data_IF_492907998119
#
_entry.id   IF_492907998119
#
_cell.length_a   1.000
_cell.length_b   1.000
_cell.length_c   1.000
_cell.angle_alpha   90.00
_cell.angle_beta   90.00
_cell.angle_gamma   90.00
#
_symmetry.space_group_name_H-M   'P 1'
#
loop_
_entity.id
_entity.type
_entity.pdbx_description
1 polymer ?
#
# COMPACT_ATOMS: atom_id res chain seq x y z
N UNK A 1 -2.41 22.15 -10.49
CA UNK A 1 -4.35 21.24 -10.61
C UNK A 1 -3.95 20.42 -12.32
N UNK A 2 -3.85 19.17 -11.93
CA UNK A 2 -4.47 18.84 -13.39
C UNK A 2 -5.14 17.63 -13.52
N UNK A 3 -6.01 17.51 -14.24
CA UNK A 3 -7.02 16.26 -14.32
C UNK A 3 -7.13 15.04 -15.11
N UNK A 4 -7.69 13.81 -14.92
CA UNK A 4 -7.64 12.92 -15.67
C UNK A 4 -8.75 13.01 -16.68
N UNK A 5 -9.33 12.90 -17.82
CA UNK A 5 -10.00 12.63 -18.52
C UNK A 5 -10.89 11.75 -18.27
N UNK A 6 -10.43 10.16 -17.88
CA UNK A 6 -11.12 9.28 -17.90
C UNK A 6 -12.26 9.37 -16.50
N UNK A 7 -11.39 9.38 -15.68
CA UNK A 7 -12.09 9.21 -14.00
C UNK A 7 -12.49 10.76 -13.59
N UNK A 8 -12.52 11.41 -14.66
CA UNK A 8 -12.29 12.86 -13.98
C UNK A 8 -11.89 13.51 -12.41
N UNK A 9 -10.51 12.57 -11.99
CA UNK A 9 -10.11 13.28 -10.56
C UNK A 9 -9.18 13.92 -10.57
N UNK A 10 -8.94 14.74 -9.82
CA UNK A 10 -7.66 15.75 -10.02
C UNK A 10 -6.84 15.98 -8.66
N UNK A 11 -5.83 16.35 -9.66
CA UNK A 11 -4.64 16.11 -8.72
C UNK A 11 -3.88 17.55 -8.65
N UNK A 12 -3.51 17.64 -7.72
CA UNK A 12 -3.01 19.19 -7.00
C UNK A 12 -0.95 19.30 -6.85
N UNK A 13 -0.84 17.85 -7.13
CA UNK A 13 0.76 17.88 -7.36
C UNK A 13 1.09 18.04 -9.08
N UNK A 14 1.12 19.09 -9.70
CA UNK A 14 1.59 19.49 -10.75
C UNK A 14 2.97 18.46 -11.38
N UNK A 15 3.78 17.75 -11.01
CA UNK A 15 5.13 16.65 -11.13
C UNK A 15 4.30 15.57 -11.83
N UNK A 16 3.03 15.38 -11.13
CA UNK A 16 2.52 14.13 -11.90
C UNK A 16 1.85 14.28 -13.27
N UNK A 17 2.17 13.22 -14.21
CA UNK A 17 2.00 13.49 -15.87
C UNK A 17 0.96 12.41 -16.48
N UNK A 18 0.64 11.41 -15.23
CA UNK A 18 0.19 10.63 -15.57
C UNK A 18 -1.43 9.93 -14.50
N UNK A 19 -2.18 9.32 -14.60
CA UNK A 19 -3.08 9.24 -13.45
C UNK A 19 -2.90 7.84 -13.20
N UNK A 20 -3.06 7.80 -11.50
CA UNK A 20 -2.42 6.45 -11.00
C UNK A 20 -3.46 4.94 -11.30
N UNK A 21 -4.62 5.05 -11.23
CA UNK A 21 -5.53 4.85 -11.36
C UNK A 21 -5.69 3.88 -12.84
N UNK A 22 -5.75 4.78 -14.20
CA UNK A 22 -5.93 4.71 -15.45
C UNK A 22 -4.87 4.71 -16.37
N UNK A 23 -3.23 5.21 -15.58
CA UNK A 23 -2.56 5.40 -16.51
C UNK A 23 -2.52 6.46 -17.42
N UNK A 24 -3.54 7.08 -17.98
CA UNK A 24 -3.89 8.32 -19.13
C UNK A 24 -3.20 9.61 -18.25
N UNK A 25 -2.84 9.90 -19.66
CA UNK A 25 -1.82 11.45 -19.29
C UNK A 25 -3.25 12.53 -18.74
N UNK A 26 -2.50 13.73 -17.99
CA UNK A 26 -3.18 13.95 -16.88
C UNK A 26 -3.52 15.65 -17.66
N UNK A 27 -4.41 16.00 -18.07
CA UNK A 27 -4.79 17.19 -18.73
C UNK A 27 -4.74 18.48 -17.43
N UNK A 28 -3.97 19.63 -17.93
CA UNK A 28 -3.53 20.63 -17.43
C UNK A 28 -5.33 21.15 -17.48
N UNK A 29 -6.37 21.36 -16.02
CA UNK A 29 -7.79 22.15 -16.15
C UNK A 29 -7.65 23.60 -15.51
N UNK A 30 -7.95 24.27 -16.36
CA UNK A 30 -8.24 26.22 -15.97
C UNK A 30 -9.76 25.97 -15.35
N UNK A 31 -10.06 26.69 -14.22
CA UNK A 31 -11.58 27.20 -13.56
C UNK A 31 -10.86 27.56 -12.48
N UNK A 32 -11.62 29.82 -12.21
CA UNK A 32 -11.04 30.52 -11.79
C UNK A 32 -11.19 30.07 -10.04
N UNK A 33 -10.09 30.39 -9.29
CA UNK A 33 -9.72 30.41 -7.90
C UNK A 33 -11.24 30.93 -7.28
N UNK A 34 -11.81 30.39 -5.51
CA UNK A 34 -12.72 31.47 -5.41
C UNK A 34 -11.78 31.65 -3.85
N UNK A 35 -11.18 32.54 -4.09
CA UNK A 35 -10.46 33.35 -3.29
C UNK A 35 -10.72 34.34 -2.44
N UNK A 36 -11.68 34.85 -1.42
CA UNK A 36 -12.21 35.67 -0.82
C UNK A 36 -12.30 35.53 0.56
N UNK A 37 -11.19 36.35 1.33
CA UNK A 37 -10.90 35.67 2.68
C UNK A 37 -11.84 37.39 3.78
N UNK A 38 -12.33 36.60 4.33
CA UNK A 38 -13.72 37.23 4.82
C UNK A 38 -13.13 38.16 6.28
N UNK A 39 -12.82 39.35 6.38
CA UNK A 39 -11.72 39.61 7.54
C UNK A 39 -12.21 41.30 8.23
N UNK A 40 -12.76 41.01 9.69
CA UNK A 40 -12.90 42.14 10.28
C UNK A 40 -13.31 41.85 11.73
N UNK A 41 -13.65 41.98 12.42
CA UNK A 41 -12.44 43.06 13.65
C UNK A 41 -12.47 43.33 14.85
N UNK A 42 -11.55 43.95 15.61
CA UNK A 42 -11.54 44.18 17.01
C UNK A 42 -13.06 44.34 17.97
N UNK A 43 -12.91 43.54 19.35
CA UNK A 43 -12.59 44.90 20.49
C UNK A 43 -12.31 43.72 21.65
N UNK A 44 -12.54 44.90 22.95
CA UNK A 44 -11.76 44.67 23.75
C UNK A 44 -13.01 44.37 25.18
N UNK A 45 -12.49 44.16 26.49
CA UNK A 45 -14.40 44.28 27.68
C UNK A 45 -13.54 45.12 28.67
N UNK A 46 -14.77 45.51 29.34
CA UNK A 46 -14.95 44.95 30.76
C UNK A 46 -16.09 43.93 31.28
N UNK A 47 -15.86 43.66 32.48
CA UNK A 47 -16.48 43.57 33.96
C UNK A 47 -17.86 43.54 33.80
N UNK A 48 -18.43 43.41 34.99
CA UNK A 48 -18.76 44.01 36.27
C UNK A 48 -19.87 42.92 36.88
N UNK A 49 -19.92 42.91 38.39
CA UNK A 49 -21.13 41.97 39.75
C UNK A 49 -22.31 41.65 39.34
N UNK A 50 -22.53 40.47 39.25
CA UNK A 50 -23.59 40.33 41.05
C UNK A 50 -25.13 39.61 40.75
N UNK A 51 -25.94 39.46 41.84
CA UNK A 51 -25.59 39.14 42.99
C UNK A 51 -26.57 38.20 44.06
N UNK A 52 -26.48 38.00 45.06
CA UNK A 52 -27.38 37.80 46.40
C UNK A 52 -28.64 36.69 45.96
N UNK A 53 -28.88 35.89 46.74
CA UNK A 53 -29.51 35.95 48.00
C UNK A 53 -29.78 34.13 48.11
N UNK A 54 -29.96 34.19 49.81
CA UNK A 54 -30.41 33.75 50.77
C UNK A 54 -31.92 33.79 51.00
N UNK A 55 -32.76 32.56 51.85
CA UNK A 55 -32.41 31.62 52.67
C UNK A 55 -33.63 30.76 52.00
N UNK A 56 -33.76 29.55 53.01
CA UNK A 56 -33.82 29.13 54.35
C UNK A 56 -33.58 27.53 54.52
N UNK A 57 -33.39 26.14 55.28
CA UNK A 57 -33.43 26.54 56.63
C UNK A 57 -34.88 25.86 57.13
N UNK A 58 -35.07 24.59 57.71
CA UNK A 58 -35.39 24.01 58.41
C UNK A 58 -35.38 22.90 59.41
N UNK A 59 -35.68 22.24 60.07
CA UNK A 59 -35.62 21.50 61.35
C UNK A 59 -35.79 20.74 61.63
N UNK A 60 -35.48 19.38 62.42
CA UNK A 60 -35.81 18.32 63.42
C UNK A 60 -34.83 17.65 64.32
N UNK A 61 -35.22 17.33 65.69
CA UNK A 61 -34.97 16.38 66.18
C UNK A 61 -34.59 14.84 66.04
N UNK A 62 -34.34 13.64 66.54
CA UNK A 62 -33.98 13.85 67.82
C UNK A 62 -33.01 12.35 67.76
N UNK A 63 -32.33 11.74 68.60
CA UNK A 63 -32.13 11.68 70.39
C UNK A 63 -30.82 11.11 70.49
N UNK A 64 -30.59 11.49 72.16
CA UNK A 64 -29.00 11.09 72.48
C UNK A 64 -29.27 9.88 73.54
N UNK A 65 -28.89 8.66 73.57
CA UNK A 65 -28.00 7.50 74.61
C UNK A 65 -27.02 7.01 74.43
N UNK A 66 -26.25 6.85 76.06
CA UNK A 66 -25.50 6.47 76.14
C UNK A 66 -24.33 6.63 75.74
N UNK A 67 -22.92 6.77 76.48
CA UNK A 67 -21.38 6.41 76.41
C UNK A 67 -21.12 5.75 77.45
N UNK A 68 -19.15 5.43 77.57
CA UNK A 68 -18.72 5.20 76.78
C UNK A 68 -18.40 3.36 75.90
N UNK A 69 -17.24 3.09 76.47
CA UNK A 69 -16.29 3.15 77.01
C UNK A 69 -14.62 3.81 75.74
N UNK A 70 -13.80 3.48 76.30
CA UNK A 70 -12.58 4.44 75.73
C UNK A 70 -12.11 3.12 74.65
N UNK A 71 -11.44 2.94 73.13
CA UNK A 71 -10.20 2.50 73.02
C UNK A 71 -9.60 3.70 72.60
N UNK A 72 -7.89 3.78 72.66
CA UNK A 72 -6.96 4.14 72.15
C UNK A 72 -6.53 3.70 70.84
N UNK A 73 -6.94 4.73 69.90
CA UNK A 73 -6.68 4.38 68.62
C UNK A 73 -6.16 4.85 67.42
N UNK A 74 -4.99 5.91 67.63
CA UNK A 74 -4.46 7.26 67.11
C UNK A 74 -3.71 6.47 65.93
N UNK A 75 -4.31 6.37 64.79
CA UNK A 75 -3.64 6.31 63.71
C UNK A 75 -3.48 7.19 62.69
N UNK A 76 -2.48 8.71 62.73
CA UNK A 76 -2.57 9.37 61.66
C UNK A 76 -2.09 8.94 60.62
N UNK A 77 -2.03 7.98 60.09
CA UNK A 77 -1.16 7.39 58.81
C UNK A 77 -1.94 7.85 57.47
N UNK A 78 -2.37 8.96 57.38
CA UNK A 78 -2.93 10.08 56.11
C UNK A 78 -2.03 11.21 55.15
N UNK A 79 -0.63 10.92 56.13
CA UNK A 79 0.49 12.17 55.27
C UNK A 79 1.44 11.64 54.59
N UNK A 80 1.63 9.87 54.90
CA UNK A 80 2.72 9.44 53.66
C UNK A 80 1.90 8.96 52.60
N UNK A 81 0.70 8.22 52.35
CA UNK A 81 0.05 7.64 51.07
C UNK A 81 -0.08 8.08 50.07
N UNK A 82 -0.22 9.59 50.13
CA UNK A 82 -0.54 10.32 48.98
C UNK A 82 1.03 10.48 47.40
N UNK A 83 2.40 10.96 48.53
CA UNK A 83 3.35 10.61 47.44
C UNK A 83 3.76 9.84 46.99
N UNK A 84 3.40 8.48 47.54
CA UNK A 84 3.50 6.77 46.98
C UNK A 84 2.19 6.56 46.02
N UNK A 85 1.45 7.48 46.15
CA UNK A 85 0.64 7.07 45.00
C UNK A 85 0.88 8.14 43.68
N UNK A 86 1.12 9.37 44.36
CA UNK A 86 1.88 10.22 42.95
C UNK A 86 2.81 9.64 42.06
N UNK A 87 3.49 9.06 42.65
CA UNK A 87 4.87 8.45 42.56
C UNK A 87 4.62 7.28 41.39
N UNK A 88 3.70 6.39 41.90
CA UNK A 88 3.17 5.32 41.26
C UNK A 88 2.04 5.56 39.89
N UNK A 89 1.47 6.83 39.57
CA UNK A 89 0.87 7.02 38.55
C UNK A 89 1.78 7.87 37.60
N UNK A 90 2.86 8.08 38.09
CA UNK A 90 3.52 8.42 37.14
C UNK A 90 4.34 7.68 36.18
N UNK A 91 4.87 7.10 37.47
CA UNK A 91 5.54 5.76 36.79
C UNK A 91 4.59 4.88 35.55
N UNK A 92 3.47 4.52 36.14
CA UNK A 92 2.22 4.24 35.09
C UNK A 92 2.10 4.97 34.02
N UNK A 93 2.26 6.18 33.83
CA UNK A 93 1.91 7.15 32.44
C UNK A 93 3.13 6.80 31.82
N UNK A 94 4.80 7.44 32.66
CA UNK A 94 5.72 6.80 31.80
C UNK A 94 5.59 5.66 30.86
N UNK A 95 5.55 4.45 31.61
CA UNK A 95 5.61 2.92 31.29
C UNK A 95 4.51 3.10 30.32
N UNK A 96 3.26 3.53 30.03
CA UNK A 96 2.14 3.68 28.87
C UNK A 96 2.72 4.39 27.82
N UNK A 97 3.53 6.08 28.29
CA UNK A 97 3.85 6.83 26.82
C UNK A 97 5.18 6.12 26.28
N UNK A 98 5.85 5.19 27.19
CA UNK A 98 7.51 4.44 26.69
C UNK A 98 6.61 3.58 25.80
N UNK A 99 5.68 2.84 26.14
CA UNK A 99 4.98 1.52 25.45
C UNK A 99 4.26 2.46 23.90
N UNK A 100 3.83 3.52 23.80
CA UNK A 100 2.89 4.14 22.27
C UNK A 100 4.50 4.13 22.11
N UNK A 101 5.23 4.97 22.77
CA UNK A 101 6.25 5.28 21.67
C UNK A 101 7.41 4.10 21.17
N UNK A 102 7.23 3.39 21.82
CA UNK A 102 8.43 2.13 21.14
C UNK A 102 7.48 1.15 20.37
N UNK A 103 5.99 1.48 20.03
CA UNK A 103 5.06 0.86 19.25
C UNK A 103 5.20 1.89 17.97
N UNK A 104 4.85 3.14 18.05
CA UNK A 104 4.77 4.19 17.17
C UNK A 104 6.44 4.63 16.14
N UNK A 105 7.19 4.38 17.14
CA UNK A 105 8.64 4.72 16.67
C UNK A 105 9.44 3.02 16.45
N UNK A 106 8.46 2.31 16.81
CA UNK A 106 8.96 0.44 16.20
C UNK A 106 8.50 0.45 14.50
N UNK A 107 9.23 1.06 13.52
CA UNK A 107 9.23 0.35 12.37
C UNK A 107 9.56 -0.83 12.20
N UNK A 108 8.58 -1.99 11.32
CA UNK A 108 8.48 -3.40 11.21
C UNK A 108 9.51 -3.45 10.03
N UNK A 109 11.00 -3.96 11.30
CA UNK A 109 11.96 -4.54 10.48
C UNK A 109 10.97 -5.61 10.02
N UNK A 110 9.99 -6.21 9.59
CA UNK A 110 9.96 -7.21 8.62
C UNK A 110 11.00 -8.08 8.09
N UNK A 111 11.17 -9.35 8.59
CA UNK A 111 12.52 -9.99 8.77
C UNK A 111 12.32 -10.43 6.63
N UNK A 112 13.40 -9.44 5.74
CA UNK A 112 14.17 -9.96 4.80
C UNK A 112 13.49 -11.98 4.66
N UNK A 113 13.29 -12.63 3.64
CA UNK A 113 12.99 -14.15 3.64
C UNK A 113 14.43 -14.56 3.84
N UNK A 114 14.94 -14.91 5.02
CA UNK A 114 16.20 -15.79 5.17
C UNK A 114 16.27 -16.94 3.73
N UNK A 115 17.35 -16.30 3.35
CA UNK A 115 17.92 -17.15 2.53
C UNK A 115 18.39 -18.89 2.55
N UNK A 116 18.73 -19.18 3.76
CA UNK A 116 18.60 -20.13 4.37
C UNK A 116 17.72 -21.36 4.11
N UNK A 117 16.15 -20.44 3.79
CA UNK A 117 15.06 -21.27 3.75
C UNK A 117 14.46 -21.56 2.22
N UNK A 118 16.11 -21.02 1.25
CA UNK A 118 16.19 -20.73 -0.30
C UNK A 118 15.66 -22.25 -0.86
N UNK A 119 14.84 -22.88 -1.87
CA UNK A 119 14.59 -24.00 -2.33
C UNK A 119 15.08 -24.06 -3.74
N UNK A 120 16.46 -24.40 -4.32
CA UNK A 120 16.37 -23.84 -5.98
C UNK A 120 16.02 -25.22 -6.54
N UNK A 121 14.98 -25.29 -7.51
CA UNK A 121 14.67 -26.56 -8.28
C UNK A 121 15.23 -26.34 -9.76
N UNK A 122 15.15 -27.25 -10.63
CA UNK A 122 15.92 -27.77 -11.90
C UNK A 122 14.73 -27.53 -12.58
N UNK A 123 14.38 -26.95 -13.57
CA UNK A 123 13.07 -27.11 -14.38
C UNK A 123 13.37 -27.41 -15.76
N UNK A 124 14.50 -27.44 -16.11
CA UNK A 124 15.20 -27.84 -17.93
C UNK A 124 16.32 -28.39 -17.45
N UNK A 125 16.45 -29.20 -18.49
CA UNK A 125 17.75 -30.18 -18.35
C UNK A 125 18.67 -30.79 -19.55
N UNK A 126 18.15 -30.35 -20.76
CA UNK A 126 18.61 -30.73 -22.17
C UNK A 126 19.55 -29.44 -21.96
N UNK A 127 19.99 -28.30 -21.47
CA UNK A 127 20.64 -27.30 -21.60
C UNK A 127 20.19 -26.08 -22.90
N UNK A 128 19.03 -26.71 -23.28
CA UNK A 128 18.68 -25.81 -24.49
C UNK A 128 17.56 -24.73 -23.93
N UNK A 129 17.67 -24.15 -22.87
CA UNK A 129 16.88 -23.38 -22.49
C UNK A 129 17.20 -21.96 -22.29
N UNK A 130 16.72 -20.89 -23.39
CA UNK A 130 16.69 -19.61 -23.64
C UNK A 130 16.44 -18.84 -22.68
N UNK A 131 15.63 -17.67 -23.33
CA UNK A 131 14.64 -16.56 -22.48
C UNK A 131 13.44 -17.64 -21.59
N UNK A 132 13.43 -17.20 -20.37
CA UNK A 132 11.63 -17.80 -19.80
C UNK A 132 11.39 -16.85 -18.55
N UNK A 133 10.37 -16.44 -18.11
CA UNK A 133 9.64 -16.07 -17.03
C UNK A 133 8.58 -17.19 -16.67
N UNK A 134 8.05 -16.48 -15.33
CA UNK A 134 7.46 -17.24 -14.62
C UNK A 134 6.14 -16.77 -13.79
N UNK A 135 4.95 -17.27 -13.96
CA UNK A 135 3.70 -17.31 -14.12
C UNK A 135 3.03 -15.90 -12.68
N UNK A 136 2.59 -15.27 -12.53
CA UNK A 136 2.35 -14.29 -11.25
C UNK A 136 1.82 -15.92 -10.24
N UNK A 137 1.32 -16.39 -10.43
CA UNK A 137 0.72 -17.35 -9.49
C UNK A 137 1.55 -18.50 -9.38
N UNK A 138 3.33 -18.66 -9.69
CA UNK A 138 4.01 -19.40 -9.40
C UNK A 138 3.66 -20.75 -10.14
N UNK A 139 2.49 -21.21 -10.83
CA UNK A 139 2.09 -22.43 -11.61
C UNK A 139 3.08 -22.68 -12.94
N UNK A 140 3.26 -21.69 -13.94
CA UNK A 140 3.83 -21.88 -15.20
C UNK A 140 5.18 -20.98 -15.45
N UNK A 141 6.04 -21.97 -16.17
CA UNK A 141 6.87 -20.87 -16.75
C UNK A 141 7.19 -21.16 -18.70
N UNK A 142 7.05 -20.33 -18.98
CA UNK A 142 7.26 -19.84 -20.51
C UNK A 142 8.68 -19.90 -20.61
N UNK A 143 9.21 -20.52 -21.62
CA UNK A 143 10.80 -20.45 -22.10
C UNK A 143 10.75 -20.44 -23.64
N UNK A 144 11.48 -20.08 -24.07
CA UNK A 144 12.58 -20.33 -25.13
C UNK A 144 13.22 -22.34 -25.12
N UNK A 145 12.99 -22.43 -26.70
CA UNK A 145 13.56 -24.10 -26.50
C UNK A 145 14.64 -23.63 -27.92
N UNK A 146 15.82 -23.76 -27.63
CA UNK A 146 16.87 -23.36 -28.91
C UNK A 146 17.00 -24.77 -29.89
N UNK A 147 16.60 -25.72 -31.19
CA UNK A 147 17.32 -26.87 -31.25
C UNK A 147 17.32 -26.93 -32.23
N UNK A 148 18.29 -26.30 -32.71
CA UNK A 148 18.70 -25.72 -34.45
C UNK A 148 17.58 -24.69 -34.99
N UNK A 149 16.33 -24.30 -34.49
CA UNK A 149 15.60 -23.99 -34.54
C UNK A 149 15.09 -23.02 -33.03
N UNK A 150 14.32 -22.15 -33.14
CA UNK A 150 13.77 -21.32 -31.81
C UNK A 150 12.34 -21.85 -31.82
N UNK A 151 11.98 -22.11 -30.61
CA UNK A 151 10.51 -22.94 -30.14
C UNK A 151 10.14 -22.35 -28.88
N UNK A 152 8.66 -21.98 -28.85
CA UNK A 152 8.28 -21.44 -27.74
C UNK A 152 7.49 -22.59 -26.65
N UNK A 153 7.73 -22.72 -25.33
CA UNK A 153 7.16 -23.65 -24.94
C UNK A 153 6.75 -23.21 -23.09
N UNK A 154 5.55 -24.08 -22.90
CA UNK A 154 4.98 -23.47 -21.22
C UNK A 154 5.25 -24.94 -20.69
N UNK A 155 6.03 -25.03 -19.71
CA UNK A 155 6.16 -26.12 -18.54
C UNK A 155 5.16 -25.54 -17.10
N UNK A 156 4.18 -26.46 -16.75
CA UNK A 156 3.77 -26.30 -15.94
C UNK A 156 4.22 -27.07 -14.55
N UNK A 157 5.05 -26.43 -13.64
CA UNK A 157 6.16 -26.30 -12.50
C UNK A 157 5.55 -27.68 -11.56
N UNK A 158 4.26 -27.79 -11.03
CA UNK A 158 3.71 -28.93 -10.27
C UNK A 158 3.74 -30.38 -10.52
N UNK A 159 3.59 -30.15 -12.18
CA UNK A 159 3.33 -31.78 -12.50
C UNK A 159 4.57 -31.75 -13.70
N UNK A 160 5.68 -31.14 -13.88
CA UNK A 160 6.64 -31.25 -14.79
C UNK A 160 6.16 -30.96 -16.11
N UNK A 161 4.75 -31.35 -16.78
CA UNK A 161 4.22 -31.26 -17.98
C UNK A 161 5.05 -30.01 -18.99
N UNK A 162 5.28 -30.31 -20.03
CA UNK A 162 6.07 -29.26 -20.90
C UNK A 162 5.28 -29.60 -22.37
N UNK A 163 4.56 -28.07 -22.79
CA UNK A 163 4.00 -28.19 -24.13
C UNK A 163 4.67 -27.02 -25.01
N UNK A 164 5.25 -27.26 -26.10
CA UNK A 164 5.23 -26.56 -27.18
C UNK A 164 3.87 -25.80 -27.27
N UNK A 165 4.08 -24.50 -27.33
CA UNK A 165 2.93 -23.65 -27.48
C UNK A 165 3.56 -22.55 -29.38
N UNK A 166 4.58 -22.58 -29.32
CA UNK A 166 4.48 -22.41 -30.46
C UNK A 166 6.02 -23.49 -31.29
N UNK A 167 5.43 -23.48 -32.66
CA UNK A 167 6.53 -24.51 -33.49
C UNK A 167 7.99 -23.85 -33.75
N UNK A 168 8.53 -24.68 -33.31
CA UNK A 168 10.34 -24.15 -33.99
C UNK A 168 10.15 -23.32 -35.15
N UNK A 169 10.53 -21.86 -35.65
CA UNK A 169 10.87 -21.35 -36.66
C UNK A 169 12.12 -20.60 -36.59
N UNK A 170 12.51 -20.41 -37.92
CA UNK A 170 13.99 -19.85 -38.27
C UNK A 170 13.99 -18.24 -38.12
N UNK A 171 14.18 -17.73 -36.62
CA UNK A 171 13.87 -16.57 -36.37
C UNK A 171 14.60 -16.72 -34.61
N UNK A 172 14.47 -15.43 -33.86
CA UNK A 172 15.08 -14.92 -32.79
C UNK A 172 14.15 -14.36 -31.64
N UNK A 173 13.46 -15.28 -30.76
CA UNK A 173 12.84 -14.72 -29.72
C UNK A 173 13.74 -13.83 -28.71
N UNK A 174 13.25 -12.15 -28.39
CA UNK A 174 14.48 -11.82 -27.47
C UNK A 174 13.26 -11.85 -25.55
N UNK A 175 12.92 -11.17 -24.95
CA UNK A 175 12.30 -11.22 -23.95
C UNK A 175 10.66 -11.73 -23.92
N UNK A 176 10.85 -12.61 -22.66
CA UNK A 176 9.35 -13.30 -22.68
C UNK A 176 8.61 -12.92 -21.14
N UNK A 177 7.16 -13.07 -21.17
CA UNK A 177 6.89 -12.49 -19.81
C UNK A 177 5.61 -12.94 -20.05
N UNK A 178 4.84 -13.02 -18.49
CA UNK A 178 3.33 -13.57 -18.48
C UNK A 178 2.73 -11.80 -18.00
N UNK A 179 1.04 -11.86 -18.44
CA UNK A 179 0.42 -10.40 -18.26
C UNK A 179 0.20 -10.37 -16.25
N UNK A 180 0.49 -9.38 -15.85
CA UNK A 180 -0.26 -9.18 -14.14
C UNK A 180 -1.19 -10.01 -13.75
N UNK A 181 -2.57 -10.36 -14.92
CA UNK A 181 -3.48 -11.33 -14.49
C UNK A 181 -2.99 -12.83 -14.55
N UNK A 182 -2.19 -12.92 -15.76
CA UNK A 182 -1.80 -14.45 -15.51
C UNK A 182 -2.68 -14.95 -17.34
N UNK A 183 -3.34 -14.17 -17.43
CA UNK A 183 -3.91 -14.43 -18.78
C UNK A 183 -3.70 -14.98 -20.00
N UNK A 184 -1.95 -13.79 -20.36
CA UNK A 184 -1.60 -13.75 -21.48
C UNK A 184 0.03 -13.89 -21.43
N UNK A 185 0.34 -14.45 -22.49
CA UNK A 185 1.85 -14.63 -22.54
C UNK A 185 2.54 -13.05 -23.99
N UNK A 186 3.19 -12.63 -23.12
CA UNK A 186 3.56 -11.67 -23.88
C UNK A 186 5.07 -11.92 -24.65
N UNK A 187 5.37 -11.95 -25.92
CA UNK A 187 7.29 -11.94 -26.07
C UNK A 187 6.88 -11.34 -27.32
N UNK A 188 8.97 -11.13 -27.48
CA UNK A 188 9.31 -10.39 -28.70
C UNK A 188 9.79 -11.11 -29.19
N UNK A 189 9.87 -11.38 -31.70
CA UNK A 189 10.64 -11.89 -31.67
C UNK A 189 11.01 -10.88 -33.12
N UNK A 190 11.95 -11.59 -34.45
CA UNK A 190 12.26 -10.59 -35.08
C UNK A 190 13.21 -12.27 -36.15
N UNK A 191 12.66 -12.02 -37.36
CA UNK A 191 13.34 -13.23 -38.04
C UNK A 191 14.69 -12.73 -38.39
N UNK A 192 15.30 -13.72 -38.90
CA UNK A 192 17.03 -13.78 -39.44
C UNK A 192 16.95 -12.64 -40.21
N UNK A 193 17.77 -11.85 -40.30
CA UNK A 193 18.12 -10.42 -40.90
C UNK A 193 17.47 -9.36 -40.78
N UNK A 194 16.53 -9.51 -39.93
CA UNK A 194 15.24 -8.43 -38.77
C UNK A 194 16.29 -7.45 -38.03
N UNK A 195 16.04 -6.15 -38.25
CA UNK A 195 16.95 -5.11 -36.83
C UNK A 195 15.82 -5.47 -35.97
N UNK A 196 14.47 -4.78 -35.84
CA UNK A 196 13.26 -4.77 -35.04
C UNK A 196 12.48 -6.17 -34.78
N UNK A 197 12.78 -5.68 -33.54
CA UNK A 197 11.80 -6.76 -32.75
C UNK A 197 10.01 -6.70 -32.90
N UNK A 198 9.35 -7.30 -32.87
CA UNK A 198 8.16 -7.47 -32.89
C UNK A 198 7.27 -7.76 -31.61
N UNK A 199 6.23 -7.54 -31.01
CA UNK A 199 5.49 -7.86 -29.58
C UNK A 199 4.42 -9.12 -30.20
N UNK A 200 4.18 -9.97 -29.50
CA UNK A 200 3.21 -10.92 -29.71
C UNK A 200 2.34 -10.86 -28.03
N UNK A 201 1.20 -11.24 -28.53
CA UNK A 201 0.10 -11.51 -27.45
C UNK A 201 -0.59 -12.89 -28.27
N UNK A 202 -0.24 -14.16 -26.42
CA UNK A 202 -1.14 -15.57 -27.14
C UNK A 202 -1.56 -15.81 -25.43
N UNK A 203 -2.86 -16.71 -25.72
CA UNK A 203 -3.70 -16.88 -24.57
C UNK A 203 -3.01 -17.90 -23.63
N UNK A 204 -2.74 -17.74 -22.51
CA UNK A 204 -2.14 -18.63 -21.57
C UNK A 204 -2.28 -20.42 -22.19
N UNK A 205 -3.96 -20.32 -22.00
CA UNK A 205 -5.03 -21.43 -22.41
C UNK A 205 -4.99 -22.12 -23.66
N UNK A 206 -4.04 -21.32 -24.82
CA UNK A 206 -3.86 -21.47 -26.08
C UNK A 206 -5.16 -20.39 -26.55
N UNK A 207 -4.75 -20.69 -27.95
CA UNK A 207 -5.46 -19.26 -28.86
C UNK A 207 -4.60 -19.41 -30.64
N UNK A 208 -5.16 -18.08 -30.86
CA UNK A 208 -4.84 -17.52 -31.90
C UNK A 208 -3.45 -16.51 -31.61
N UNK A 209 -2.22 -16.15 -32.20
CA UNK A 209 -1.24 -15.47 -31.60
C UNK A 209 -1.86 -13.93 -32.49
N UNK A 210 -1.92 -13.26 -31.62
CA UNK A 210 -2.18 -11.44 -31.77
C UNK A 210 -1.32 -10.72 -32.06
N UNK A 211 -0.43 -10.43 -32.99
CA UNK A 211 0.12 -9.28 -32.87
C UNK A 211 -0.55 -8.22 -32.15
N UNK A 212 0.35 -7.53 -31.74
CA UNK A 212 0.03 -5.98 -30.98
C UNK A 212 0.27 -5.05 -32.13
N UNK A 213 -0.29 -4.37 -32.82
CA UNK A 213 0.43 -3.09 -33.74
C UNK A 213 0.96 -2.26 -32.93
N UNK A 214 1.94 -2.06 -33.85
CA UNK A 214 3.43 -1.19 -33.19
C UNK A 214 2.90 0.27 -33.38
N UNK A 215 2.28 1.02 -32.16
CA UNK A 215 1.54 2.21 -31.59
C UNK A 215 2.44 3.05 -33.03
N UNK A 216 1.21 3.21 -34.35
CA UNK A 216 2.03 4.29 -36.04
C UNK A 216 1.53 5.59 -35.09
N UNK A 217 2.24 6.09 -34.55
CA UNK A 217 2.38 7.65 -33.96
C UNK A 217 1.95 8.84 -35.30
N UNK A 218 0.86 9.26 -35.18
CA UNK A 218 0.40 10.05 -36.31
C UNK A 218 1.12 11.04 -36.39
N UNK A 219 1.71 11.12 -37.07
CA UNK A 219 2.35 12.26 -37.85
C UNK A 219 1.53 13.23 -38.27
N UNK A 220 0.42 14.27 -38.06
CA UNK A 220 -0.41 15.24 -38.32
C UNK A 220 0.90 15.93 -39.20
N UNK A 221 1.13 15.89 -39.88
CA UNK A 221 1.90 17.00 -41.15
C UNK A 221 0.55 17.79 -41.46
N UNK A 222 0.91 18.74 -40.89
CA UNK A 222 -0.27 20.31 -41.15
C UNK A 222 0.46 20.18 -42.87
N UNK A 223 -0.56 20.92 -43.73
CA UNK A 223 -0.24 21.24 -44.75
C UNK A 223 -0.71 22.88 -44.77
#
# INVERSE_FOLDING_TARGET
MKRCPECRRDYYDDTLLYCLEDGNALVQGSVPSPDEPATAILSVPPEVAGSLTRPTDETDMKTAILQPPATTGGSDSRRIAKPLLAVLAVLVVAGIGFGIYKFATGKQTGSAPSFESMKITKLTDTGKAGSAAISPDGKYVVHVKEDGQQSLWVRHIATGSNVQIIPPAELVYGRTTFSPDGSYIYFIRRGIGERNYVLYQLPVLGGDLKTEPACQQSRHVLA
#
